data_IF_726665278110
#
_entry.id   IF_726665278110
#
_cell.length_a   1.000
_cell.length_b   1.000
_cell.length_c   1.000
_cell.angle_alpha   90.00
_cell.angle_beta   90.00
_cell.angle_gamma   90.00
#
_symmetry.space_group_name_H-M   'P 1'
#
loop_
_entity.id
_entity.type
_entity.pdbx_description
1 polymer ?
#
# COMPACT_ATOMS: atom_id res chain seq x y z
N UNK A 1 -28.72 -16.43 -9.53
CA UNK A 1 -27.56 -15.90 -9.35
C UNK A 1 -27.11 -15.35 -7.88
N UNK A 2 -26.52 -16.96 -7.45
CA UNK A 2 -26.25 -16.56 -5.82
C UNK A 2 -24.89 -15.12 -5.71
N UNK A 3 -25.83 -14.44 -4.82
CA UNK A 3 -24.94 -13.23 -4.65
C UNK A 3 -23.64 -13.45 -4.05
N UNK A 4 -22.46 -13.22 -4.44
CA UNK A 4 -21.52 -13.64 -3.83
C UNK A 4 -20.77 -12.71 -2.61
N UNK A 5 -20.51 -13.08 -1.44
CA UNK A 5 -20.28 -12.52 -0.16
C UNK A 5 -18.54 -12.68 0.15
N UNK A 6 -18.05 -11.70 0.56
CA UNK A 6 -17.18 -11.90 1.23
C UNK A 6 -17.12 -12.44 2.92
N UNK A 7 -16.10 -12.91 3.22
CA UNK A 7 -16.37 -13.24 4.84
C UNK A 7 -15.33 -12.00 5.83
N UNK A 8 -16.56 -11.44 6.35
CA UNK A 8 -16.77 -10.07 6.87
C UNK A 8 -15.53 -10.07 8.21
N UNK A 9 -15.75 -11.40 8.66
CA UNK A 9 -15.23 -12.07 10.00
C UNK A 9 -13.57 -12.04 9.83
N UNK A 10 -13.34 -12.64 8.75
CA UNK A 10 -11.89 -13.26 7.96
C UNK A 10 -11.30 -11.96 7.92
N UNK A 11 -12.11 -10.77 7.22
CA UNK A 11 -11.15 -9.46 6.80
C UNK A 11 -11.04 -9.17 7.72
N UNK A 12 -11.77 -9.17 8.86
CA UNK A 12 -11.50 -8.01 10.22
C UNK A 12 -10.36 -8.30 11.02
N UNK A 13 -10.20 -10.00 11.12
CA UNK A 13 -9.47 -10.59 11.87
C UNK A 13 -7.97 -10.63 10.98
N UNK A 14 -7.95 -10.37 9.72
CA UNK A 14 -6.61 -10.03 8.94
C UNK A 14 -6.29 -8.63 9.26
N UNK A 15 -7.19 -7.32 9.11
CA UNK A 15 -6.86 -6.34 9.37
C UNK A 15 -6.82 -6.21 10.87
N UNK A 16 -6.95 -7.11 12.08
CA UNK A 16 -6.51 -6.83 13.72
C UNK A 16 -5.44 -7.81 13.37
N UNK A 17 -4.84 -8.54 12.88
CA UNK A 17 -3.43 -8.84 13.08
C UNK A 17 -2.22 -8.51 11.85
N UNK A 18 -3.17 -7.71 11.43
CA UNK A 18 -1.70 -6.49 10.68
C UNK A 18 -1.72 -5.25 11.28
N UNK A 19 -2.69 -4.79 12.53
CA UNK A 19 -2.79 -3.79 13.04
C UNK A 19 -1.74 -4.32 14.64
N UNK A 20 -1.02 -5.65 14.93
CA UNK A 20 -0.70 -6.01 15.91
C UNK A 20 0.60 -5.24 15.31
N UNK A 21 0.94 -5.12 13.98
CA UNK A 21 2.86 -5.17 13.78
C UNK A 21 3.03 -3.26 13.92
N UNK A 22 3.87 -2.99 14.40
CA UNK A 22 4.14 -1.63 14.77
C UNK A 22 2.68 -1.09 15.27
N UNK A 23 2.13 -1.43 16.31
CA UNK A 23 1.10 -0.73 16.96
C UNK A 23 1.37 -0.11 18.04
N UNK A 24 1.11 1.09 18.14
CA UNK A 24 1.33 2.18 18.97
C UNK A 24 0.12 2.19 20.08
N UNK A 25 0.73 2.58 21.48
CA UNK A 25 -0.17 2.97 22.45
C UNK A 25 -1.56 3.90 22.52
N UNK A 26 -1.26 4.85 21.69
CA UNK A 26 -2.82 4.98 21.62
C UNK A 26 -3.78 4.43 20.21
N UNK A 27 -3.24 3.08 19.81
CA UNK A 27 -4.32 2.41 19.15
C UNK A 27 -4.27 2.30 17.66
N UNK A 28 -2.58 3.06 17.07
CA UNK A 28 -2.77 2.84 16.11
C UNK A 28 -1.36 2.01 15.23
N UNK A 29 -1.21 2.49 14.17
CA UNK A 29 0.06 1.75 13.95
C UNK A 29 1.60 2.91 13.04
N UNK A 30 2.51 2.47 13.45
CA UNK A 30 3.90 2.74 12.72
C UNK A 30 4.74 1.76 12.19
N UNK A 31 4.63 1.80 11.16
CA UNK A 31 5.29 1.06 9.69
C UNK A 31 5.85 1.62 8.96
N UNK A 32 6.96 2.42 9.21
CA UNK A 32 7.58 3.65 8.34
C UNK A 32 7.95 2.73 6.93
N UNK A 33 7.68 2.79 5.52
CA UNK A 33 8.24 2.00 4.33
C UNK A 33 9.17 1.43 4.55
N UNK A 34 9.99 0.07 4.30
CA UNK A 34 11.17 -0.34 4.32
C UNK A 34 11.87 -0.78 5.56
N UNK A 35 10.73 -0.39 6.84
CA UNK A 35 11.12 -0.63 8.07
C UNK A 35 11.60 -2.21 8.36
N UNK A 36 11.47 -2.15 9.73
CA UNK A 36 11.66 -4.06 9.95
C UNK A 36 9.83 -4.20 10.38
N UNK A 37 9.41 -3.02 10.64
CA UNK A 37 8.01 -3.37 11.07
C UNK A 37 7.57 -3.38 9.24
N UNK A 38 7.22 -2.64 8.37
CA UNK A 38 7.37 -2.89 7.34
C UNK A 38 7.41 -4.14 6.50
N UNK A 39 8.70 -4.53 7.06
CA UNK A 39 9.18 -6.32 5.92
C UNK A 39 8.18 -6.70 7.14
N UNK A 40 8.15 -7.18 8.28
CA UNK A 40 7.02 -8.13 8.64
C UNK A 40 5.63 -8.04 8.69
N UNK A 41 5.22 -6.76 8.15
CA UNK A 41 3.90 -6.66 7.54
C UNK A 41 3.50 -7.39 6.06
N UNK A 42 4.64 -7.13 5.39
CA UNK A 42 4.85 -7.64 4.11
C UNK A 42 5.05 -9.10 4.05
N UNK A 43 5.98 -9.58 4.86
CA UNK A 43 5.80 -11.11 5.12
C UNK A 43 4.54 -12.00 5.63
N UNK A 44 3.87 -10.82 6.17
CA UNK A 44 2.77 -11.51 6.79
C UNK A 44 1.41 -11.98 5.68
N UNK A 45 1.80 -10.65 4.73
CA UNK A 45 0.88 -10.55 3.42
C UNK A 45 0.91 -11.44 2.32
N UNK A 46 2.20 -11.74 2.41
CA UNK A 46 2.69 -12.36 0.96
C UNK A 46 2.21 -14.06 1.51
N UNK A 47 2.20 -14.43 2.79
CA UNK A 47 2.17 -15.93 3.45
C UNK A 47 1.12 -16.46 3.21
N UNK A 48 0.51 -15.08 3.88
CA UNK A 48 -1.62 -15.42 3.44
C UNK A 48 -1.84 -14.99 1.82
N UNK A 49 -1.08 -14.70 0.99
CA UNK A 49 -1.64 -14.91 -0.45
C UNK A 49 -1.00 -16.04 -1.33
N UNK A 50 0.05 -16.68 -0.74
CA UNK A 50 0.42 -18.21 -0.71
C UNK A 50 -0.49 -19.11 -0.46
N UNK A 51 -0.93 -19.25 0.73
CA UNK A 51 -1.97 -20.07 1.18
C UNK A 51 -3.23 -19.97 0.80
N UNK A 52 -3.60 -18.65 -0.12
CA UNK A 52 -4.61 -18.67 -0.82
C UNK A 52 -4.61 -18.63 -2.53
N UNK A 53 -3.35 -19.78 -3.02
CA UNK A 53 -3.08 -20.03 -4.25
C UNK A 53 -3.02 -18.85 -4.65
N UNK A 54 -2.13 -17.74 -4.56
CA UNK A 54 -1.38 -16.69 -5.36
C UNK A 54 -0.09 -16.48 -5.72
N UNK A 55 0.52 -17.03 -7.03
CA UNK A 55 1.78 -16.66 -7.09
C UNK A 55 2.20 -15.48 -6.54
N UNK A 56 3.62 -14.62 -6.40
CA UNK A 56 3.82 -14.04 -5.83
C UNK A 56 5.44 -13.12 -6.42
N UNK A 57 5.44 -11.67 -7.02
CA UNK A 57 6.07 -11.24 -7.77
C UNK A 57 6.39 -9.69 -7.13
N UNK A 58 7.87 -9.45 -6.86
CA UNK A 58 8.34 -8.36 -6.71
C UNK A 58 8.83 -7.64 -7.51
N UNK A 59 8.80 -5.84 -7.99
CA UNK A 59 9.33 -5.59 -8.48
C UNK A 59 11.04 -4.42 -8.22
N UNK A 60 11.66 -3.99 -8.71
CA UNK A 60 12.51 -3.40 -8.46
C UNK A 60 12.35 -2.12 -7.19
N UNK A 61 11.33 -1.43 -6.96
CA UNK A 61 10.81 -0.73 -6.27
C UNK A 61 10.10 -1.75 -4.89
N UNK A 62 10.28 -2.88 -4.97
CA UNK A 62 9.87 -3.35 -3.59
C UNK A 62 8.11 -3.51 -3.72
N UNK A 63 7.90 -3.09 -4.91
CA UNK A 63 6.23 -3.36 -5.44
C UNK A 63 6.02 -4.76 -5.13
N UNK A 64 4.75 -5.11 -4.51
CA UNK A 64 4.23 -6.65 -4.15
C UNK A 64 3.07 -6.83 -5.38
N UNK A 65 3.34 -7.87 -6.56
CA UNK A 65 2.28 -8.45 -7.15
C UNK A 65 1.68 -9.65 -6.43
N UNK A 66 0.54 -10.17 -5.81
CA UNK A 66 0.15 -11.06 -5.33
C UNK A 66 -1.09 -11.89 -6.51
N UNK A 67 -0.76 -12.77 -7.31
CA UNK A 67 -1.62 -13.07 -8.72
C UNK A 67 -2.24 -14.13 -8.33
N UNK A 68 -4.02 -14.32 -8.59
CA UNK A 68 -4.69 -15.40 -8.46
C UNK A 68 -4.71 -15.55 -9.98
N UNK A 69 -4.37 -16.69 -10.61
CA UNK A 69 -4.48 -17.44 -12.06
C UNK A 69 -6.59 -17.26 -12.82
N UNK A 70 -6.40 -16.68 -13.81
CA UNK A 70 -7.56 -16.64 -14.68
C UNK A 70 -6.97 -18.25 -15.34
N UNK A 71 -7.93 -18.07 -16.08
CA UNK A 71 -8.71 -19.02 -17.57
C UNK A 71 -7.67 -18.82 -18.68
N UNK A 72 -7.50 -16.90 -18.83
CA UNK A 72 -7.03 -16.97 -20.14
C UNK A 72 -6.04 -15.96 -19.77
N UNK A 73 -5.60 -15.33 -20.64
CA UNK A 73 -4.22 -14.51 -20.89
C UNK A 73 -4.81 -12.93 -20.90
N UNK A 74 -6.01 -12.58 -20.95
CA UNK A 74 -6.31 -11.58 -20.68
C UNK A 74 -5.79 -10.50 -19.05
N UNK A 75 -5.41 -9.29 -19.44
CA UNK A 75 -5.10 -8.36 -18.79
C UNK A 75 -5.36 -8.43 -17.71
N UNK A 76 -4.50 -8.66 -16.17
CA UNK A 76 -5.36 -9.11 -14.86
C UNK A 76 -6.25 -7.64 -14.31
N UNK A 77 -7.47 -7.97 -13.66
CA UNK A 77 -8.25 -7.28 -12.74
C UNK A 77 -7.25 -6.74 -11.42
N UNK A 78 -6.54 -5.70 -11.28
CA UNK A 78 -6.10 -5.68 -9.85
C UNK A 78 -7.12 -4.88 -8.90
N UNK A 79 -6.64 -5.20 -7.56
CA UNK A 79 -7.12 -4.07 -6.84
C UNK A 79 -5.66 -4.27 -5.12
N UNK A 80 -5.66 -3.42 -4.99
CA UNK A 80 -4.60 -2.71 -3.81
C UNK A 80 -4.85 -1.40 -3.31
N UNK A 81 -3.44 -0.84 -2.38
CA UNK A 81 -3.11 -0.41 -2.21
C UNK A 81 -1.47 -0.39 -1.57
N UNK A 82 -1.17 0.41 0.02
CA UNK A 82 -0.36 0.00 0.61
C UNK A 82 -0.44 -0.39 1.75
N UNK A 83 0.74 -0.79 2.54
CA UNK A 83 0.81 -1.23 3.85
C UNK A 83 2.19 -0.38 4.60
N UNK A 84 2.78 0.17 4.41
CA UNK A 84 3.58 1.68 5.21
C UNK A 84 2.35 2.44 5.33
N UNK A 85 2.73 2.84 6.83
CA UNK A 85 1.85 4.02 7.40
C UNK A 85 2.80 5.18 7.55
N UNK A 86 2.19 6.18 7.91
CA UNK A 86 2.66 7.56 8.88
C UNK A 86 3.41 6.86 10.45
N UNK A 87 4.07 7.51 10.65
CA UNK A 87 4.58 7.43 12.24
C UNK A 87 3.55 7.19 13.23
N UNK A 88 2.67 7.74 12.74
CA UNK A 88 0.99 7.87 13.88
C UNK A 88 -0.59 7.34 12.89
N UNK A 89 -0.17 6.54 11.93
CA UNK A 89 -0.86 6.25 11.13
C UNK A 89 -2.35 5.88 11.67
N UNK A 90 -2.98 5.45 11.01
CA UNK A 90 -4.21 4.61 11.27
C UNK A 90 -3.85 3.37 11.62
N UNK A 91 -4.71 2.06 11.44
CA UNK A 91 -4.69 0.74 11.37
C UNK A 91 -4.99 0.34 9.88
N UNK A 92 -6.51 1.28 9.38
CA UNK A 92 -6.94 1.13 8.40
C UNK A 92 -6.36 1.60 6.95
N UNK A 93 -5.60 2.58 6.68
CA UNK A 93 -5.12 3.12 5.73
C UNK A 93 -4.43 2.53 5.39
N UNK A 94 -4.98 2.67 4.18
CA UNK A 94 -3.81 1.70 2.57
C UNK A 94 -4.47 -0.02 2.51
N UNK A 95 -3.70 -0.72 3.86
CA UNK A 95 -4.12 -1.74 4.95
C UNK A 95 -5.52 -2.42 4.46
N UNK A 96 -6.23 -1.85 4.45
CA UNK A 96 -8.05 -2.11 4.33
C UNK A 96 -8.14 -2.31 2.62
N UNK A 97 -7.56 -1.65 1.64
CA UNK A 97 -7.67 -1.89 0.23
C UNK A 97 -6.70 -2.78 -0.24
N UNK A 98 -5.66 -3.67 0.34
CA UNK A 98 -4.81 -4.75 0.17
C UNK A 98 -5.83 -5.48 0.93
N UNK A 99 -5.80 -5.64 2.42
CA UNK A 99 -6.64 -7.18 2.38
C UNK A 99 -7.93 -6.97 1.97
N UNK A 100 -9.05 -6.11 1.82
CA UNK A 100 -10.22 -6.39 1.04
C UNK A 100 -9.78 -7.11 -0.29
N UNK A 101 -8.73 -6.67 -1.05
CA UNK A 101 -7.90 -7.58 -2.23
C UNK A 101 -7.81 -8.91 -1.94
N UNK A 102 -7.52 -9.20 -0.65
CA UNK A 102 -7.12 -11.09 -0.63
C UNK A 102 -8.22 -10.98 -0.17
N UNK A 103 -9.10 -10.62 0.68
CA UNK A 103 -10.56 -11.35 1.03
C UNK A 103 -11.38 -11.43 -0.29
N UNK A 104 -11.29 -10.66 -1.16
CA UNK A 104 -12.12 -11.08 -2.80
C UNK A 104 -11.11 -12.21 -2.95
N UNK A 105 -10.40 -12.60 -3.44
CA UNK A 105 -9.68 -13.49 -3.85
C UNK A 105 -9.91 -15.05 -3.08
N UNK A 106 -9.94 -15.31 -1.46
CA UNK A 106 -10.19 -15.78 -0.77
C UNK A 106 -11.63 -15.78 -0.83
N UNK A 107 -12.24 -15.70 -1.18
CA UNK A 107 -14.00 -15.76 -1.22
C UNK A 107 -14.44 -16.00 -3.07
N UNK A 108 -13.86 -15.98 -4.16
CA UNK A 108 -13.84 -16.56 -5.24
C UNK A 108 -13.43 -17.70 -4.66
N UNK A 109 -12.09 -18.19 -3.75
CA UNK A 109 -11.83 -19.95 -4.02
C UNK A 109 -12.79 -20.62 -2.89
N UNK A 110 -13.57 -19.54 -1.57
CA UNK A 110 -14.71 -20.39 -1.12
C UNK A 110 -16.10 -20.53 -2.10
N UNK A 111 -16.06 -20.12 -2.91
CA UNK A 111 -17.14 -20.26 -3.46
C UNK A 111 -16.34 -21.04 -5.06
N UNK A 112 -15.15 -21.45 -5.86
CA UNK A 112 -14.99 -22.60 -6.38
C UNK A 112 -15.29 -21.31 -7.97
N UNK A 113 -15.05 -20.12 -7.69
CA UNK A 113 -15.41 -19.44 -9.14
C UNK A 113 -13.98 -19.38 -9.68
N UNK A 114 -13.79 -19.60 -10.77
CA UNK A 114 -12.85 -19.18 -11.83
C UNK A 114 -13.38 -18.16 -12.90
N UNK A 115 -12.40 -16.97 -12.88
CA UNK A 115 -12.20 -16.24 -13.46
C UNK A 115 -11.60 -15.88 -14.80
N UNK A 116 -12.04 -15.40 -15.73
CA UNK A 116 -11.18 -15.37 -17.15
C UNK A 116 -10.05 -14.63 -17.39
N UNK A 117 -9.84 -13.26 -16.21
CA UNK A 117 -8.69 -12.71 -15.79
C UNK A 117 -8.13 -13.32 -14.63
N UNK A 118 -7.12 -13.08 -14.75
CA UNK A 118 -6.42 -12.94 -13.11
C UNK A 118 -6.87 -12.22 -12.65
N UNK A 119 -6.76 -12.31 -10.78
CA UNK A 119 -7.52 -11.51 -10.52
C UNK A 119 -5.90 -11.16 -9.47
N UNK A 120 -5.39 -9.79 -9.30
CA UNK A 120 -4.01 -9.33 -8.98
C UNK A 120 -4.51 -8.22 -7.39
N UNK A 121 -3.46 -8.52 -6.40
CA UNK A 121 -3.86 -7.92 -5.45
C UNK A 121 -1.95 -6.85 -5.59
N UNK A 122 -2.01 -6.10 -5.28
CA UNK A 122 -0.68 -5.03 -5.68
C UNK A 122 -0.45 -3.86 -4.39
N UNK A 123 0.60 -4.18 -3.31
CA UNK A 123 1.17 -2.85 -2.54
C UNK A 123 1.88 -2.44 -2.99
N UNK A 124 1.75 -1.11 -3.04
CA UNK A 124 2.66 -0.06 -3.71
C UNK A 124 3.79 0.27 -2.41
N UNK A 125 4.56 0.57 -2.75
CA UNK A 125 5.86 0.78 -1.82
C UNK A 125 6.48 1.91 -1.53
N UNK A 126 6.03 2.71 -0.54
CA UNK A 126 6.41 4.09 0.05
C UNK A 126 5.32 4.70 -0.37
N UNK A 127 4.12 4.54 -0.58
CA UNK A 127 2.64 5.48 -0.81
C UNK A 127 2.69 6.67 -0.10
N UNK A 128 2.77 7.09 1.25
CA UNK A 128 2.50 7.35 2.45
C UNK A 128 4.00 8.93 2.06
N UNK A 129 5.04 8.48 1.47
CA UNK A 129 6.05 9.29 1.22
C UNK A 129 6.72 10.15 2.88
N UNK A 130 6.33 9.70 3.80
CA UNK A 130 6.84 10.00 5.33
C UNK A 130 8.40 9.76 5.54
N UNK A 131 8.56 8.56 5.27
CA UNK A 131 10.42 8.45 5.47
C UNK A 131 11.32 8.35 3.35
N UNK A 132 10.57 8.07 3.21
CA UNK A 132 10.82 8.53 1.62
C UNK A 132 10.32 9.39 0.63
N UNK A 133 10.53 11.08 0.59
CA UNK A 133 9.84 12.18 -0.02
C UNK A 133 10.07 11.70 -1.94
N UNK A 134 9.44 11.95 -2.67
CA UNK A 134 7.84 12.08 -2.10
C UNK A 134 7.19 11.26 -1.73
N UNK A 135 5.58 11.27 -1.34
CA UNK A 135 4.73 10.30 -1.64
C UNK A 135 4.17 9.65 -2.64
N UNK A 136 3.74 8.71 -2.73
CA UNK A 136 3.81 7.34 -4.43
C UNK A 136 4.74 7.49 -5.04
N UNK A 137 5.79 7.14 -4.59
CA UNK A 137 7.47 7.49 -5.24
C UNK A 137 7.25 6.37 -6.51
N UNK A 138 6.87 4.62 -5.74
CA UNK A 138 7.10 3.50 -5.82
C UNK A 138 5.87 3.19 -7.69
N UNK A 139 4.70 3.94 -6.99
CA UNK A 139 3.87 4.23 -8.29
C UNK A 139 4.08 4.84 -9.24
N UNK A 140 4.61 5.90 -8.90
CA UNK A 140 4.96 6.76 -10.04
C UNK A 140 6.03 6.21 -10.84
N UNK A 141 6.58 5.73 -10.13
CA UNK A 141 8.03 5.04 -11.12
C UNK A 141 7.12 3.63 -11.97
N UNK A 142 6.25 2.78 -11.40
CA UNK A 142 5.75 1.81 -12.09
C UNK A 142 5.03 2.79 -13.24
N UNK A 143 4.14 3.87 -13.09
CA UNK A 143 3.39 4.85 -13.92
C UNK A 143 4.43 5.30 -14.60
N UNK A 144 5.66 5.25 -15.00
CA UNK A 144 6.89 6.42 -15.80
C UNK A 144 6.44 7.34 -15.31
N UNK A 145 6.21 8.19 -14.48
CA UNK A 145 6.15 9.54 -13.75
C UNK A 145 7.73 10.05 -13.22
N UNK A 146 8.55 9.05 -12.27
CA UNK A 146 9.56 8.98 -12.00
C UNK A 146 10.77 7.79 -12.55
N UNK A 147 11.83 8.35 -12.73
CA UNK A 147 13.13 7.19 -13.41
C UNK A 147 13.44 6.19 -11.79
N UNK A 148 13.36 5.23 -12.50
CA UNK A 148 14.11 4.25 -11.07
C UNK A 148 15.13 4.56 -10.42
N UNK A 149 16.01 4.99 -10.90
CA UNK A 149 17.65 5.83 -10.37
C UNK A 149 16.71 6.83 -9.49
N UNK A 150 16.33 7.81 -9.72
CA UNK A 150 15.61 8.54 -8.89
C UNK A 150 14.88 8.49 -7.53
N UNK A 151 14.10 7.39 -8.12
CA UNK A 151 13.48 6.76 -6.70
C UNK A 151 14.61 5.98 -5.83
N UNK A 152 15.11 5.08 -6.42
CA UNK A 152 16.00 4.09 -5.01
C UNK A 152 17.04 5.56 -4.79
N UNK A 153 17.33 6.98 -5.13
CA UNK A 153 18.13 7.55 -4.12
C UNK A 153 17.66 8.27 -3.26
N UNK A 154 16.14 8.15 -3.37
CA UNK A 154 15.88 9.17 -2.03
C UNK A 154 16.06 8.73 -0.48
N UNK A 155 16.70 9.44 -0.26
CA UNK A 155 17.00 9.49 0.98
C UNK A 155 15.85 9.87 2.36
N UNK A 156 16.05 9.19 3.70
CA UNK A 156 15.41 9.53 4.84
C UNK A 156 16.21 10.57 6.06
N UNK A 157 15.81 10.80 6.81
CA UNK A 157 16.69 11.85 7.37
C UNK A 157 17.67 11.74 7.87
N UNK A 158 17.90 10.45 7.76
CA UNK A 158 19.18 9.89 8.17
C UNK A 158 20.37 9.90 7.20
N UNK A 159 19.97 9.71 5.83
CA UNK A 159 20.99 9.58 5.02
C UNK A 159 20.46 8.51 4.19
N UNK A 160 19.92 7.79 4.61
CA UNK A 160 19.70 6.02 4.43
C UNK A 160 18.86 6.12 2.84
N UNK A 161 19.05 5.13 2.31
CA UNK A 161 18.38 5.73 0.39
C UNK A 161 17.69 4.30 0.45
N UNK A 162 16.74 4.92 -0.02
CA UNK A 162 15.07 4.01 -0.24
C UNK A 162 15.82 2.39 -1.30
N UNK A 163 17.37 2.27 -2.00
CA UNK A 163 17.58 1.49 -2.86
C UNK A 163 18.24 0.21 -1.44
N UNK A 164 18.97 1.34 -0.89
CA UNK A 164 19.97 0.23 0.29
C UNK A 164 18.76 -0.19 1.69
N UNK A 165 17.86 0.19 1.83
CA UNK A 165 16.58 -0.33 2.79
C UNK A 165 15.90 -1.54 1.64
N UNK A 166 15.74 -1.51 0.33
CA UNK A 166 15.30 -2.36 -0.18
C UNK A 166 16.12 -3.65 -0.35
N UNK A 167 17.61 -3.45 -0.10
CA UNK A 167 17.81 -4.40 -0.20
C UNK A 167 18.17 -5.11 0.96
N UNK A 168 18.10 -4.13 2.21
CA UNK A 168 18.57 -4.90 3.69
C UNK A 168 17.65 -5.69 3.78
N UNK A 169 16.12 -5.06 3.76
CA UNK A 169 15.06 -5.94 3.90
C UNK A 169 14.82 -6.84 3.09
N UNK A 170 15.65 -7.27 1.76
CA UNK A 170 15.23 -8.55 0.63
C UNK A 170 13.71 -8.33 0.46
N UNK A 171 13.48 -6.71 -0.15
CA UNK A 171 12.55 -6.41 -1.20
C UNK A 171 12.82 -5.54 -2.02
N UNK A 172 13.81 -5.54 -3.01
CA UNK A 172 14.53 -5.32 -3.91
C UNK A 172 14.18 -6.79 -5.29
N UNK A 173 13.00 -6.58 -5.50
CA UNK A 173 13.10 -7.49 -6.59
C UNK A 173 13.30 -7.52 -8.14
N UNK A 174 13.73 -8.33 -8.71
CA UNK A 174 14.09 -8.70 -10.14
C UNK A 174 13.07 -7.88 -11.06
N UNK A 175 12.07 -8.01 -10.95
CA UNK A 175 10.75 -7.56 -11.90
C UNK A 175 11.22 -5.89 -12.52
N UNK A 176 11.57 -5.90 -13.79
CA UNK A 176 11.33 -4.13 -14.01
C UNK A 176 9.56 -3.95 -14.01
N UNK A 177 9.82 -2.68 -13.19
CA UNK A 177 9.10 -1.41 -13.13
C UNK A 177 8.50 -0.77 -13.91
N UNK A 178 7.12 -0.76 -14.38
CA UNK A 178 6.26 -0.57 -15.35
C UNK A 178 6.11 -1.36 -16.84
N UNK A 179 6.80 -2.56 -16.56
CA UNK A 179 6.68 -3.53 -17.61
C UNK A 179 4.99 -4.24 -17.76
N UNK A 180 4.45 -4.26 -16.58
CA UNK A 180 3.47 -5.26 -16.00
C UNK A 180 2.15 -4.42 -16.44
N UNK A 181 1.54 -4.78 -17.25
CA UNK A 181 0.34 -4.32 -17.93
C UNK A 181 -0.73 -4.40 -17.23
N UNK A 182 -1.80 -3.56 -16.50
CA UNK A 182 -2.87 -3.93 -15.89
C UNK A 182 -4.42 -3.68 -16.63
N UNK A 183 -5.10 -4.38 -16.52
CA UNK A 183 -6.43 -4.08 -17.35
C UNK A 183 -7.17 -3.29 -16.53
N UNK A 184 -7.32 -3.47 -15.26
CA UNK A 184 -8.07 -2.31 -14.25
C UNK A 184 -8.02 -2.49 -13.13
N UNK A 185 -7.45 -1.30 -12.39
CA UNK A 185 -7.25 -1.16 -11.33
C UNK A 185 -8.62 -0.42 -10.67
N UNK A 186 -8.70 -1.06 -9.38
CA UNK A 186 -9.61 -0.58 -7.84
C UNK A 186 -8.95 -0.53 -6.93
N UNK A 187 -9.14 0.43 -6.28
CA UNK A 187 -8.43 1.08 -5.00
C UNK A 187 -9.60 0.71 -3.71
N UNK A 188 -10.15 -0.07 -3.03
CA UNK A 188 -10.95 0.52 -1.69
C UNK A 188 -10.05 1.22 -0.70
N UNK A 189 -10.52 2.19 -0.53
CA UNK A 189 -9.91 3.15 0.74
C UNK A 189 -10.93 3.85 1.80
N UNK A 190 -10.68 3.63 3.25
CA UNK A 190 -11.20 4.64 3.89
C UNK A 190 -11.18 6.13 3.63
N UNK A 191 -12.33 6.83 3.62
CA UNK A 191 -12.44 7.93 3.74
C UNK A 191 -11.43 8.96 4.20
N UNK A 192 -11.00 8.88 5.16
CA UNK A 192 -10.59 9.69 6.31
C UNK A 192 -11.16 11.24 6.46
N UNK A 193 -12.04 10.94 6.05
CA UNK A 193 -12.97 12.41 6.59
C UNK A 193 -14.54 11.73 6.87
N UNK A 194 -15.09 13.08 7.42
CA UNK A 194 -16.18 13.21 7.82
C UNK A 194 -17.53 13.24 6.91
N UNK A 195 -17.35 13.20 5.52
CA UNK A 195 -18.77 13.22 4.37
C UNK A 195 -19.53 12.12 4.24
N UNK A 196 -18.83 11.25 3.64
CA UNK A 196 -20.08 9.97 3.81
C UNK A 196 -20.87 9.56 4.69
N UNK A 197 -19.81 9.48 5.64
CA UNK A 197 -20.87 9.43 7.45
C UNK A 197 -21.83 10.36 7.72
N UNK A 198 -21.37 11.40 7.57
CA UNK A 198 -22.94 12.55 7.43
C UNK A 198 -23.85 12.73 6.67
N UNK A 199 -23.48 11.58 5.35
CA UNK A 199 -24.54 11.51 4.28
C UNK A 199 -25.51 10.39 4.44
N UNK A 200 -24.87 9.32 5.38
CA UNK A 200 -25.25 8.37 5.84
C UNK A 200 -25.24 7.03 4.03
N UNK A 201 -23.81 7.43 3.68
CA UNK A 201 -23.14 7.48 2.49
C UNK A 201 -22.17 5.78 2.86
N UNK A 202 -22.31 4.70 2.17
CA UNK A 202 -21.38 3.57 2.88
C UNK A 202 -20.47 3.71 1.53
N UNK A 203 -20.52 4.09 0.19
CA UNK A 203 -19.88 3.80 -0.13
C UNK A 203 -19.33 5.46 -1.14
N UNK A 204 -18.44 6.06 -1.52
CA UNK A 204 -17.84 7.29 -2.43
C UNK A 204 -17.33 6.78 -3.39
N UNK A 205 -17.46 7.36 -4.91
CA UNK A 205 -16.93 7.14 -5.92
C UNK A 205 -16.18 8.38 -6.13
N UNK A 206 -14.30 8.43 -6.22
CA UNK A 206 -13.66 9.21 -6.04
C UNK A 206 -13.39 9.57 -7.66
N UNK A 207 -14.14 11.02 -7.76
CA UNK A 207 -14.38 11.23 -9.32
C UNK A 207 -12.98 11.97 -9.82
N UNK A 208 -12.38 12.46 -8.51
CA UNK A 208 -10.53 13.79 -9.19
C UNK A 208 -9.64 13.76 -7.75
N UNK A 209 -9.15 14.03 -8.02
CA UNK A 209 -7.50 14.06 -7.11
C UNK A 209 -7.27 15.97 -6.57
N UNK A 210 -7.12 16.41 -6.06
CA UNK A 210 -6.44 17.59 -5.69
C UNK A 210 -4.95 17.92 -5.63
N UNK A 211 -4.56 18.56 -6.14
CA UNK A 211 -2.78 18.47 -6.31
C UNK A 211 -2.51 19.08 -5.14
N UNK A 212 -1.12 18.37 -4.73
CA UNK A 212 -0.37 18.11 -3.40
C UNK A 212 0.71 19.05 -3.61
N UNK A 213 1.51 19.72 -2.63
CA UNK A 213 2.42 20.25 -2.84
C UNK A 213 2.83 20.29 -1.27
N UNK A 214 4.37 19.76 -0.78
CA UNK A 214 4.89 20.02 0.29
C UNK A 214 6.34 20.36 0.14
N UNK A 215 6.20 21.38 1.31
CA UNK A 215 7.48 22.54 1.10
C UNK A 215 8.11 22.11 2.90
N UNK A 216 9.19 22.08 2.72
CA UNK A 216 10.56 21.75 3.76
C UNK A 216 10.78 23.76 3.98
N UNK A 217 10.20 24.47 5.14
CA UNK A 217 10.65 25.38 5.62
C UNK A 217 11.64 25.56 6.71
N UNK A 218 12.99 25.94 6.08
CA UNK A 218 14.27 25.92 7.33
C UNK A 218 14.04 27.82 7.88
N UNK A 219 14.25 27.57 9.03
CA UNK A 219 14.21 28.93 9.74
C UNK A 219 15.51 28.74 10.73
N UNK A 220 16.42 29.65 10.56
CA UNK A 220 17.37 29.97 11.35
C UNK A 220 17.13 31.53 11.94
N UNK A 221 17.79 31.20 13.52
CA UNK A 221 17.84 32.56 14.36
C UNK A 221 18.10 32.16 15.52
N UNK A 222 17.91 33.46 16.29
CA UNK A 222 18.48 33.39 17.65
C UNK A 222 17.25 33.29 18.86
N UNK A 223 17.60 32.27 19.60
CA UNK A 223 16.39 32.77 21.11
C UNK A 223 16.52 33.48 21.34
N UNK A 224 15.79 34.61 21.38
CA UNK A 224 15.29 36.11 22.12
C UNK A 224 13.78 36.17 22.88
N UNK A 225 13.72 36.59 23.76
CA UNK A 225 12.28 36.96 23.93
C UNK A 225 11.60 38.24 23.23
N UNK A 226 10.65 37.66 22.89
CA UNK A 226 9.30 38.38 22.13
C UNK A 226 9.22 39.72 22.51
N UNK A 227 9.62 40.17 23.80
CA UNK A 227 9.16 41.52 23.83
C UNK A 227 9.82 42.94 24.12
N UNK A 228 11.40 41.75 24.02
CA UNK A 228 12.44 42.89 24.11
C UNK A 228 13.48 42.98 22.66
N UNK A 229 13.13 42.32 21.78
CA UNK A 229 13.98 42.37 20.23
C UNK A 229 13.36 43.24 18.70
#
# INVERSE_FOLDING_TARGET
>A
MNVLRVNRERLWDSLMQMAEIGATENGGSCRLALSDEDKVGRDLFIDWCKDAGCSIEIDRMGNIFATRAGRSNRLPVATGSHLDTQPHGGRFDGVYGVLAGLEVIRSLNDHHVETEAAIEVIVWTNEEGCRFAPAMVASGVYAGLFELDYALERADETGVTMGAELERIGYAGDRPCGEHALGTLFEAHIEQGPILEQADDTIGVVTGAQGTRWYTVSITGQDAHAGST
#
